data_IF_279519105907
#
_entry.id   IF_279519105907
#
_cell.length_a   1.000
_cell.length_b   1.000
_cell.length_c   1.000
_cell.angle_alpha   90.00
_cell.angle_beta   90.00
_cell.angle_gamma   90.00
#
_symmetry.space_group_name_H-M   'P 1'
#
loop_
_entity.id
_entity.type
_entity.pdbx_description
1 polymer ?
#
# COMPACT_ATOMS: atom_id res chain seq x y z
N UNK A 1 34.69 34.70 -17.92
CA UNK A 1 35.75 33.49 -18.02
C UNK A 1 35.82 33.01 -16.49
N UNK A 2 35.46 32.05 -15.39
CA UNK A 2 34.67 31.18 -15.95
C UNK A 2 33.89 30.27 -14.99
N UNK A 3 32.62 29.42 -15.65
CA UNK A 3 31.76 28.98 -15.00
C UNK A 3 31.78 27.83 -13.84
N UNK A 4 31.45 28.39 -12.88
CA UNK A 4 31.39 26.70 -12.03
C UNK A 4 30.22 26.54 -11.06
N UNK A 5 29.17 26.05 -12.19
CA UNK A 5 27.87 25.22 -12.06
C UNK A 5 28.05 24.65 -10.58
N UNK A 6 26.70 24.95 -10.00
CA UNK A 6 26.56 24.12 -8.88
C UNK A 6 25.61 23.05 -9.06
N UNK A 7 25.49 21.98 -8.47
CA UNK A 7 24.90 20.50 -8.68
C UNK A 7 23.42 20.72 -8.11
N UNK A 8 23.15 21.16 -9.14
CA UNK A 8 21.29 21.10 -8.82
C UNK A 8 21.49 19.60 -7.82
N UNK A 9 21.35 19.88 -7.13
CA UNK A 9 20.41 18.39 -6.60
C UNK A 9 18.59 18.04 -6.82
N UNK A 10 18.63 17.66 -8.18
CA UNK A 10 17.04 17.61 -8.78
C UNK A 10 16.74 16.44 -7.77
N UNK A 11 15.10 16.37 -7.16
CA UNK A 11 14.47 15.41 -6.37
C UNK A 11 14.37 14.17 -7.00
N UNK A 12 14.81 13.62 -7.91
CA UNK A 12 15.12 12.57 -8.56
C UNK A 12 16.30 11.26 -8.45
N UNK A 13 16.66 11.48 -7.50
CA UNK A 13 17.41 10.57 -6.64
C UNK A 13 17.09 9.00 -6.03
N UNK A 14 16.97 8.12 -6.76
CA UNK A 14 16.66 6.44 -6.25
C UNK A 14 15.28 6.05 -6.33
N UNK A 15 14.43 6.41 -7.21
CA UNK A 15 12.96 6.00 -7.06
C UNK A 15 12.89 4.83 -7.70
N UNK A 16 12.85 2.83 -7.40
CA UNK A 16 13.01 1.81 -7.71
C UNK A 16 11.14 2.32 -8.57
N UNK A 17 11.38 1.37 -9.88
CA UNK A 17 10.34 1.24 -11.00
C UNK A 17 9.45 0.56 -10.18
N UNK A 18 9.51 -0.65 -9.24
CA UNK A 18 8.74 -1.04 -8.84
C UNK A 18 8.69 -2.19 -7.59
N UNK A 19 7.84 -2.07 -6.66
CA UNK A 19 8.44 -2.73 -5.19
C UNK A 19 7.18 -3.31 -5.00
N UNK A 20 7.33 -4.93 -4.66
CA UNK A 20 6.30 -5.81 -3.89
C UNK A 20 6.49 -5.62 -2.80
N UNK A 21 5.05 -5.30 -2.09
CA UNK A 21 5.27 -5.14 -0.53
C UNK A 21 5.51 -6.72 0.14
N UNK A 22 4.79 -7.34 -0.59
CA UNK A 22 4.36 -8.63 0.63
C UNK A 22 6.11 -9.64 0.68
N UNK A 23 6.90 -9.05 -0.51
CA UNK A 23 8.58 -9.77 -0.87
C UNK A 23 9.33 -8.68 0.35
N UNK A 24 8.93 -7.46 -0.05
CA UNK A 24 10.34 -6.95 1.05
C UNK A 24 9.72 -7.08 2.48
N UNK A 25 7.94 -7.08 2.99
CA UNK A 25 7.75 -7.83 4.47
C UNK A 25 8.09 -9.25 4.67
N UNK A 26 8.78 -10.16 3.80
CA UNK A 26 8.85 -10.90 4.32
C UNK A 26 10.18 -11.30 4.56
N UNK A 27 10.92 -10.38 3.86
CA UNK A 27 12.99 -10.21 4.17
C UNK A 27 12.97 -9.45 5.50
N UNK A 28 11.48 -8.46 5.82
CA UNK A 28 12.32 -7.99 7.10
C UNK A 28 12.21 -6.60 7.13
N UNK A 29 12.48 -6.10 5.92
CA UNK A 29 13.28 -4.63 5.05
C UNK A 29 11.56 -3.89 5.30
N UNK A 30 12.12 -2.31 4.71
CA UNK A 30 11.44 -1.24 4.55
C UNK A 30 11.25 -1.10 2.84
N UNK A 31 10.01 -0.76 2.26
CA UNK A 31 9.54 -0.80 1.11
C UNK A 31 10.22 0.87 0.45
N UNK A 32 11.14 0.81 -0.60
CA UNK A 32 11.97 2.16 -0.51
C UNK A 32 10.57 2.86 -1.60
N UNK A 33 10.76 4.45 -1.91
CA UNK A 33 9.82 5.09 -2.45
C UNK A 33 10.35 4.55 -4.01
N UNK A 34 8.89 4.22 -4.75
CA UNK A 34 8.70 3.13 -5.91
C UNK A 34 7.90 4.26 -6.97
N UNK A 35 8.28 4.29 -8.14
CA UNK A 35 7.15 4.60 -8.92
C UNK A 35 5.54 3.79 -9.37
N UNK A 36 5.74 2.50 -8.63
CA UNK A 36 4.82 1.37 -8.51
C UNK A 36 5.03 0.22 -7.20
N UNK A 37 3.82 0.34 -6.77
CA UNK A 37 3.69 -0.72 -5.70
C UNK A 37 2.74 -1.85 -6.24
N UNK A 38 3.17 -3.27 -6.19
CA UNK A 38 2.97 -4.67 -6.02
C UNK A 38 2.08 -4.77 -4.75
N UNK A 39 0.98 -5.17 -4.41
CA UNK A 39 0.01 -5.24 -3.11
C UNK A 39 -0.63 -6.63 -3.33
N UNK A 40 -1.18 -7.01 -2.21
CA UNK A 40 -1.93 -8.30 -2.35
C UNK A 40 -3.55 -7.81 -1.58
N UNK A 41 -4.46 -8.14 -2.44
CA UNK A 41 -5.44 -7.97 -1.69
C UNK A 41 -6.53 -8.99 -1.91
N UNK A 42 -6.46 -9.65 -1.04
CA UNK A 42 -7.26 -10.98 -1.01
C UNK A 42 -6.28 -12.16 -1.69
N UNK A 43 -6.47 -12.87 -2.90
CA UNK A 43 -5.81 -13.56 -3.33
C UNK A 43 -5.06 -13.08 -4.64
N UNK A 44 -5.54 -12.09 -5.05
CA UNK A 44 -4.98 -10.99 -6.16
C UNK A 44 -4.14 -9.87 -5.60
N UNK A 45 -2.68 -10.05 -6.80
CA UNK A 45 -1.86 -8.85 -7.01
C UNK A 45 -2.44 -7.66 -7.70
N UNK A 46 -2.57 -6.53 -7.07
CA UNK A 46 -2.16 -5.32 -7.45
C UNK A 46 -1.30 -4.28 -7.74
N UNK A 47 -1.23 -3.90 -9.18
CA UNK A 47 -0.07 -2.77 -9.50
C UNK A 47 -0.30 -1.18 -8.80
N UNK A 48 -0.17 -0.47 -8.14
CA UNK A 48 -0.46 0.79 -8.46
C UNK A 48 0.47 1.71 -8.36
N UNK A 49 0.45 3.01 -8.63
CA UNK A 49 1.65 3.98 -9.06
C UNK A 49 1.34 4.97 -7.87
N UNK A 50 0.46 4.89 -7.06
CA UNK A 50 0.36 5.91 -5.81
C UNK A 50 1.18 5.18 -4.36
N UNK A 51 1.69 5.71 -3.99
CA UNK A 51 2.48 5.35 -2.83
C UNK A 51 1.70 5.21 -1.36
N UNK A 52 0.46 5.46 -1.23
CA UNK A 52 -0.60 5.52 -0.43
C UNK A 52 -2.08 5.28 -0.89
N UNK A 53 -2.98 4.66 -0.14
CA UNK A 53 -4.37 4.46 -0.65
C UNK A 53 -5.31 4.43 0.41
N UNK A 54 -6.29 5.08 0.58
CA UNK A 54 -7.53 5.08 1.86
C UNK A 54 -8.26 3.82 1.88
N UNK A 55 -8.60 3.49 2.81
CA UNK A 55 -9.08 1.91 2.87
C UNK A 55 -10.35 1.94 1.92
N UNK A 56 -11.37 3.14 1.43
CA UNK A 56 -12.05 2.81 0.49
C UNK A 56 -12.03 2.49 -1.01
N UNK A 57 -10.28 3.01 -0.91
CA UNK A 57 -9.79 3.02 -2.62
C UNK A 57 -9.16 1.91 -2.77
N UNK A 58 -8.83 0.94 -1.47
CA UNK A 58 -8.06 -0.55 -1.61
C UNK A 58 -9.57 -1.45 -1.93
N UNK A 59 -10.61 -0.89 -1.35
CA UNK A 59 -11.90 -2.00 -1.10
C UNK A 59 -12.33 -1.68 -2.65
N UNK A 60 -12.27 -0.41 -3.54
CA UNK A 60 -13.06 -0.47 -4.91
C UNK A 60 -12.28 -0.82 -5.43
N UNK A 61 -10.38 -0.90 -5.66
CA UNK A 61 -9.72 -1.81 -6.21
C UNK A 61 -9.81 -3.39 -6.57
N UNK A 62 -9.80 -4.03 -5.71
CA UNK A 62 -10.67 -5.43 -5.38
C UNK A 62 -12.22 -5.72 -5.62
N UNK A 63 -12.66 -4.39 -6.57
CA UNK A 63 -13.96 -4.65 -6.54
C UNK A 63 -15.08 -5.00 -5.53
N UNK A 64 -14.56 -4.41 -4.56
CA UNK A 64 -15.87 -4.49 -3.03
C UNK A 64 -16.32 -3.00 -3.36
N UNK A 65 -17.67 -2.94 -3.91
CA UNK A 65 -18.36 -2.18 -4.43
C UNK A 65 -19.31 -2.14 -3.83
N UNK A 66 -20.71 -1.15 -2.79
CA UNK A 66 -20.01 -0.33 -1.91
C UNK A 66 -19.34 -0.78 -1.00
N UNK A 67 -17.67 0.28 -0.93
CA UNK A 67 -17.02 -0.24 0.23
C UNK A 67 -17.67 -0.31 1.77
N UNK A 68 -18.39 0.50 2.28
CA UNK A 68 -18.95 0.44 3.42
C UNK A 68 -19.65 -0.75 3.96
N UNK A 69 -20.12 -1.59 2.58
CA UNK A 69 -20.85 -3.00 2.74
C UNK A 69 -19.04 -4.40 3.27
N UNK A 70 -18.06 -3.73 3.68
CA UNK A 70 -16.95 -4.68 3.86
C UNK A 70 -15.94 -4.18 4.97
N UNK A 71 -15.34 -5.00 5.16
CA UNK A 71 -14.18 -4.49 6.11
C UNK A 71 -13.46 -4.84 5.63
N UNK A 72 -11.93 -4.10 5.81
CA UNK A 72 -10.47 -4.14 5.25
C UNK A 72 -10.08 -4.24 6.07
N UNK A 73 -8.61 -5.12 6.40
CA UNK A 73 -7.63 -5.85 7.62
C UNK A 73 -6.46 -5.35 6.84
N UNK A 74 -5.69 -5.12 7.07
CA UNK A 74 -4.25 -5.25 6.93
C UNK A 74 -3.40 -6.59 7.81
N UNK A 75 -2.73 -7.25 7.03
CA UNK A 75 -2.25 -8.03 7.75
C UNK A 75 -0.76 -7.81 7.89
N UNK A 76 0.11 -7.60 8.84
CA UNK A 76 1.34 -7.02 8.86
C UNK A 76 2.92 -8.45 9.12
N UNK A 77 3.60 -8.29 8.98
CA UNK A 77 4.99 -9.18 8.97
C UNK A 77 4.80 -9.60 10.97
N UNK A 78 4.77 -10.69 11.27
CA UNK A 78 4.87 -11.30 12.60
C UNK A 78 3.73 -11.69 13.11
N UNK A 79 2.31 -11.38 12.10
CA UNK A 79 0.84 -11.76 12.66
C UNK A 79 -0.05 -11.06 12.83
N UNK A 80 0.65 -9.69 12.80
CA UNK A 80 -0.20 -8.48 13.70
C UNK A 80 -1.05 -7.80 12.59
N UNK A 81 -2.19 -8.26 12.84
CA UNK A 81 -3.44 -7.91 12.16
C UNK A 81 -4.18 -6.30 12.79
N UNK A 82 -4.61 -5.37 11.78
CA UNK A 82 -4.97 -3.85 11.67
C UNK A 82 -6.13 -3.75 11.00
N UNK A 83 -7.20 -3.54 11.27
CA UNK A 83 -8.60 -2.91 11.16
C UNK A 83 -7.97 -1.94 10.03
N UNK A 84 -8.43 -1.25 8.78
CA UNK A 84 -8.84 -0.22 8.47
C UNK A 84 -10.00 0.51 8.09
N UNK A 85 -9.96 1.57 8.32
CA UNK A 85 -11.42 2.58 8.19
C UNK A 85 -11.23 3.11 6.60
N UNK A 86 -12.51 3.62 6.39
CA UNK A 86 -12.40 3.81 4.66
C UNK A 86 -11.80 4.97 4.68
N UNK A 87 -11.74 5.80 5.18
CA UNK A 87 -10.71 7.11 5.39
C UNK A 87 -9.50 7.05 5.91
N UNK A 88 -9.16 5.56 6.20
CA UNK A 88 -7.83 5.75 6.94
C UNK A 88 -7.18 5.48 5.71
N UNK A 89 -5.79 6.34 5.75
CA UNK A 89 -4.68 6.54 4.81
C UNK A 89 -3.66 5.07 5.19
N UNK A 90 -3.57 4.29 4.09
CA UNK A 90 -2.71 3.25 4.00
C UNK A 90 -1.09 3.96 3.04
N UNK A 91 0.32 3.67 4.32
CA UNK A 91 1.49 4.43 3.58
C UNK A 91 1.80 3.06 2.92
N UNK A 92 2.60 2.74 1.46
CA UNK A 92 3.10 1.83 1.07
C UNK A 92 4.53 1.27 1.38
N UNK A 93 5.42 2.71 2.06
CA UNK A 93 6.49 3.01 2.48
C UNK A 93 6.44 2.27 4.28
N UNK A 94 5.17 1.53 4.62
CA UNK A 94 4.86 1.01 5.86
C UNK A 94 5.91 -0.10 6.01
N UNK A 95 7.17 -0.62 6.64
CA UNK A 95 7.53 -1.48 6.70
C UNK A 95 6.51 -2.57 7.27
N UNK A 96 6.96 -3.98 7.07
CA UNK A 96 5.75 -5.65 6.96
C UNK A 96 4.76 -5.42 6.63
N UNK A 97 4.17 -4.67 5.28
CA UNK A 97 2.97 -4.92 5.19
C UNK A 97 2.74 -6.43 3.93
N UNK A 98 1.96 -7.12 4.59
CA UNK A 98 2.08 -9.05 3.92
C UNK A 98 0.83 -8.82 2.98
N UNK A 99 -0.36 -8.11 3.41
CA UNK A 99 -1.14 -8.08 2.41
C UNK A 99 -2.20 -7.95 3.22
N UNK A 100 -3.66 -7.25 2.37
CA UNK A 100 -4.90 -7.38 2.52
C UNK A 100 -5.91 -7.95 2.47
N UNK A 101 -6.84 -8.35 3.54
CA UNK A 101 -7.99 -8.98 3.77
C UNK A 101 -9.12 -8.17 3.38
N UNK A 102 -10.14 -8.94 2.72
CA UNK A 102 -11.55 -7.96 2.69
C UNK A 102 -12.84 -9.28 3.11
N UNK A 103 -13.55 -8.76 3.76
CA UNK A 103 -14.72 -9.97 4.67
C UNK A 103 -15.84 -8.69 4.42
N UNK A 104 -16.93 -9.04 3.64
CA UNK A 104 -18.48 -8.83 3.62
C UNK A 104 -18.83 -8.02 5.47
N UNK A 105 -19.54 -7.07 5.55
CA UNK A 105 -19.65 -6.39 6.59
C UNK A 105 -21.23 -7.33 7.09
N UNK A 106 -20.62 -8.06 7.82
CA UNK A 106 -22.45 -8.57 8.36
C UNK A 106 -23.56 -7.37 9.14
N UNK A 107 -24.44 -7.02 8.19
CA UNK A 107 -25.37 -5.77 8.80
C UNK A 107 -25.95 -6.72 10.07
N UNK A 108 -26.15 -7.01 11.02
CA UNK A 108 -27.27 -7.36 11.93
C UNK A 108 -28.19 -5.91 12.26
N UNK A 109 -29.23 -6.66 11.33
CA UNK A 109 -30.50 -6.37 11.04
C UNK A 109 -30.66 -5.97 13.14
N UNK A 110 -31.65 -5.10 12.91
CA UNK A 110 -32.07 -5.06 14.59
C UNK A 110 -33.19 -5.54 14.83
#
# INVERSE_FOLDING_TARGET
MSDKNQPNAGPDAGLVDEVDLEQVAKAGGKPPKAKRYRIRIDDQYYVVSQGSMTGAELLKLASKTPPENYILTQKLRGGVIKTIGLSDVVDFTTPGIERFNTLPRQVQEG
#
